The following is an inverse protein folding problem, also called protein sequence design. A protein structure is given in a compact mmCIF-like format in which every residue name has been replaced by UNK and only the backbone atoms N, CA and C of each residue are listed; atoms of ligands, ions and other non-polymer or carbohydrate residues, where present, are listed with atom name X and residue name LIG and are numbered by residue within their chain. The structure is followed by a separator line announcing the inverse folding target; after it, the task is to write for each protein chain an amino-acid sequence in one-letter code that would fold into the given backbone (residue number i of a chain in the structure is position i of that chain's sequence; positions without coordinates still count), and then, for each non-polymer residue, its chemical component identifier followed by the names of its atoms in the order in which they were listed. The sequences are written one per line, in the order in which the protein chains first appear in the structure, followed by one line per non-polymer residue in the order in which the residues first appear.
data_IF_444758332046
#
_entry.id   IF_444758332046
#
_cell.length_a   1.000
_cell.length_b   1.000
_cell.length_c   1.000
_cell.angle_alpha   90.00
_cell.angle_beta   90.00
_cell.angle_gamma   90.00
#
_symmetry.space_group_name_H-M   'P 1'
#
loop_
_entity.id
_entity.type
_entity.pdbx_description
1 polymer ?
#
# COMPACT_ATOMS: atom_id res chain seq x y z
N UNK A 1 51.03 -14.96 -40.72
CA UNK A 1 51.42 -13.72 -40.01
C UNK A 1 50.14 -13.76 -38.74
N UNK A 2 50.09 -14.00 -37.89
CA UNK A 2 48.63 -13.86 -37.40
C UNK A 2 48.99 -12.81 -36.02
N UNK A 3 48.49 -11.61 -36.11
CA UNK A 3 48.17 -11.14 -35.20
C UNK A 3 47.09 -11.24 -34.06
N UNK A 4 46.92 -11.54 -32.64
CA UNK A 4 46.50 -12.17 -31.96
C UNK A 4 46.19 -10.50 -31.02
N UNK A 5 44.92 -9.83 -31.36
CA UNK A 5 44.04 -9.40 -30.51
C UNK A 5 43.82 -10.26 -29.45
N UNK A 6 44.57 -9.53 -27.84
CA UNK A 6 43.66 -9.68 -26.58
C UNK A 6 42.80 -8.74 -26.25
N UNK A 7 41.68 -8.92 -25.99
CA UNK A 7 40.72 -7.93 -25.51
C UNK A 7 40.72 -8.14 -23.86
N UNK A 8 40.79 -6.93 -23.48
CA UNK A 8 41.26 -6.84 -22.13
C UNK A 8 39.86 -6.22 -21.38
N UNK A 9 38.73 -6.72 -20.50
CA UNK A 9 37.88 -6.10 -20.15
C UNK A 9 38.33 -5.15 -19.11
N UNK A 10 38.14 -4.09 -19.03
CA UNK A 10 38.49 -3.30 -17.94
C UNK A 10 36.81 -2.12 -18.17
N UNK A 11 36.03 -1.78 -16.69
CA UNK A 11 34.92 -1.17 -16.59
C UNK A 11 35.00 0.05 -17.15
N UNK A 12 33.65 0.65 -17.28
CA UNK A 12 33.46 1.68 -17.95
C UNK A 12 34.01 3.03 -17.66
N UNK A 13 34.48 3.36 -16.48
CA UNK A 13 34.78 4.32 -15.68
C UNK A 13 35.91 5.05 -16.26
N UNK A 14 36.91 4.56 -17.02
CA UNK A 14 38.08 5.27 -17.50
C UNK A 14 38.41 6.41 -18.88
N UNK A 15 36.74 5.73 -19.57
CA UNK A 15 36.64 7.03 -20.64
C UNK A 15 36.15 8.05 -20.82
N UNK A 16 35.60 8.33 -19.18
CA UNK A 16 35.02 9.84 -19.24
C UNK A 16 35.89 10.39 -18.70
N UNK A 17 37.05 10.29 -18.02
CA UNK A 17 38.18 10.91 -17.64
C UNK A 17 38.95 11.32 -18.32
N UNK A 18 39.29 10.74 -19.75
CA UNK A 18 40.25 10.67 -20.71
C UNK A 18 40.12 11.39 -21.73
N UNK A 19 38.68 11.74 -22.22
CA UNK A 19 37.74 12.83 -22.64
C UNK A 19 38.78 14.43 -22.29
N UNK A 20 38.32 14.46 -21.06
CA UNK A 20 39.01 16.26 -20.09
C UNK A 20 40.04 16.17 -20.34
N UNK A 21 40.65 15.83 -20.96
CA UNK A 21 42.23 16.37 -20.78
C UNK A 21 42.52 16.44 -22.32
N UNK A 22 42.13 15.80 -23.65
CA UNK A 22 42.10 16.76 -24.67
C UNK A 22 40.99 17.76 -24.97
N UNK A 23 41.02 18.74 -24.03
CA UNK A 23 39.84 19.71 -24.48
C UNK A 23 40.86 20.80 -24.42
N UNK A 24 41.06 21.79 -25.52
CA UNK A 24 41.65 23.01 -25.55
C UNK A 24 40.70 23.34 -24.24
N UNK A 25 41.94 24.81 -23.50
CA UNK A 25 41.04 25.43 -22.47
C UNK A 25 40.58 26.45 -23.16
N UNK A 26 39.08 26.16 -22.28
CA UNK A 26 38.37 26.97 -22.59
C UNK A 26 38.15 28.33 -22.08
N UNK A 27 38.28 29.35 -22.59
CA UNK A 27 38.15 31.01 -22.36
C UNK A 27 37.07 30.95 -20.82
N UNK A 28 37.97 31.72 -19.52
CA UNK A 28 37.33 31.31 -18.54
C UNK A 28 35.83 31.69 -18.59
N UNK A 29 35.34 32.76 -18.89
CA UNK A 29 33.77 33.04 -19.56
C UNK A 29 32.72 31.99 -19.64
N UNK A 30 33.51 30.80 -20.05
CA UNK A 30 32.37 29.61 -20.81
C UNK A 30 32.31 28.63 -19.59
N UNK A 31 33.35 28.77 -18.70
CA UNK A 31 33.51 27.65 -17.71
C UNK A 31 32.56 27.61 -16.84
N UNK A 32 31.62 29.39 -16.24
CA UNK A 32 31.24 29.37 -15.40
C UNK A 32 29.61 28.69 -15.71
N UNK A 33 29.23 28.87 -16.90
CA UNK A 33 27.68 28.46 -17.36
C UNK A 33 27.99 26.80 -17.17
N UNK A 34 28.73 26.27 -17.77
CA UNK A 34 29.01 24.85 -17.62
C UNK A 34 28.96 24.02 -16.06
N UNK A 35 29.81 24.93 -15.49
CA UNK A 35 29.75 24.34 -13.89
C UNK A 35 28.08 24.54 -13.21
N UNK A 36 27.40 25.69 -13.49
CA UNK A 36 26.11 25.78 -13.25
C UNK A 36 24.92 24.55 -13.71
N UNK A 37 25.03 24.42 -14.80
CA UNK A 37 24.29 23.44 -15.77
C UNK A 37 24.64 22.08 -15.33
N UNK A 38 26.11 21.44 -14.55
CA UNK A 38 26.36 20.75 -14.17
C UNK A 38 26.12 20.61 -12.88
N UNK A 39 25.96 21.88 -12.16
CA UNK A 39 25.38 21.44 -10.65
C UNK A 39 23.87 21.67 -10.71
N UNK A 40 22.99 21.64 -12.25
CA UNK A 40 21.79 21.70 -11.83
C UNK A 40 21.66 20.24 -12.37
N UNK A 41 22.14 19.75 -13.41
CA UNK A 41 22.23 18.31 -13.57
C UNK A 41 22.43 17.83 -12.39
N UNK A 42 23.19 17.64 -11.37
CA UNK A 42 23.15 17.12 -10.34
C UNK A 42 22.29 17.29 -9.05
N UNK A 43 21.69 18.48 -8.80
CA UNK A 43 20.72 18.80 -8.27
C UNK A 43 19.22 18.18 -7.99
N UNK A 44 19.10 17.51 -9.75
CA UNK A 44 17.80 16.63 -9.54
C UNK A 44 18.27 15.48 -9.70
N UNK A 45 18.73 15.21 -8.77
CA UNK A 45 19.28 13.70 -7.76
C UNK A 45 17.69 13.49 -7.64
N UNK A 46 16.64 12.90 -8.26
CA UNK A 46 15.24 12.13 -8.13
C UNK A 46 15.56 11.14 -6.61
N UNK A 47 15.64 11.52 -5.49
CA UNK A 47 15.56 10.54 -4.95
C UNK A 47 14.60 9.28 -5.00
N UNK A 48 14.78 8.16 -5.80
CA UNK A 48 14.27 7.08 -5.66
C UNK A 48 14.50 6.00 -5.17
N UNK A 49 12.93 5.43 -4.80
CA UNK A 49 12.90 4.18 -4.24
C UNK A 49 14.13 3.00 -4.41
N UNK A 50 14.81 2.70 -3.74
CA UNK A 50 14.99 1.02 -3.78
C UNK A 50 15.50 0.35 -2.60
N UNK A 51 15.78 -0.71 -2.58
CA UNK A 51 15.28 -2.11 -1.79
C UNK A 51 16.76 -2.03 -0.73
N UNK A 52 17.68 -1.62 -1.13
CA UNK A 52 19.37 -1.40 -0.39
C UNK A 52 19.49 -0.15 0.28
N UNK A 53 18.42 1.02 0.33
CA UNK A 53 18.49 2.09 1.10
C UNK A 53 19.00 2.46 2.53
N UNK A 54 18.65 1.18 3.01
CA UNK A 54 19.05 1.54 4.96
C UNK A 54 20.26 0.34 4.80
N UNK A 55 21.24 -0.47 4.28
CA UNK A 55 22.46 -1.39 4.14
C UNK A 55 22.88 -0.67 5.25
N UNK A 56 23.76 0.70 4.82
CA UNK A 56 24.99 1.22 5.40
C UNK A 56 24.45 2.01 6.81
N UNK A 57 23.06 2.41 6.85
CA UNK A 57 22.72 3.66 7.69
C UNK A 57 21.93 3.20 9.04
N UNK A 58 21.07 2.03 8.25
CA UNK A 58 20.69 1.15 9.29
C UNK A 58 20.21 -0.49 8.80
N UNK A 59 21.00 -1.14 8.79
CA UNK A 59 21.20 -2.83 8.39
C UNK A 59 20.24 -3.37 9.04
N UNK A 60 19.86 -3.34 10.44
CA UNK A 60 18.93 -4.01 11.26
C UNK A 60 17.44 -3.60 10.82
N UNK A 61 17.06 -2.78 10.15
CA UNK A 61 15.92 -2.09 9.85
C UNK A 61 14.70 -2.98 9.97
N UNK A 62 14.67 -4.39 8.91
CA UNK A 62 14.08 -5.23 8.55
C UNK A 62 13.70 -6.16 9.47
N UNK A 63 14.90 -6.49 10.19
CA UNK A 63 15.03 -7.24 11.38
C UNK A 63 14.15 -6.75 12.63
N UNK A 64 14.20 -5.64 12.61
CA UNK A 64 13.62 -4.40 14.42
C UNK A 64 11.94 -4.92 13.83
N UNK A 65 11.67 -4.31 12.44
CA UNK A 65 10.05 -4.15 12.12
C UNK A 65 9.32 -5.67 12.08
N UNK A 66 9.90 -6.64 11.24
CA UNK A 66 9.80 -7.65 11.42
C UNK A 66 9.41 -8.69 13.16
N UNK A 67 10.57 -8.68 13.54
CA UNK A 67 10.66 -8.74 14.93
C UNK A 67 9.43 -8.30 16.11
N UNK A 68 8.85 -7.10 15.37
CA UNK A 68 7.92 -6.14 16.48
C UNK A 68 6.50 -6.69 15.60
N UNK A 69 6.81 -6.70 14.23
CA UNK A 69 5.13 -6.66 13.68
C UNK A 69 4.95 -8.41 14.23
N UNK A 70 6.01 -9.42 14.15
CA UNK A 70 5.81 -10.74 14.93
C UNK A 70 5.44 -10.94 16.11
N UNK A 71 5.76 -10.33 16.69
CA UNK A 71 5.35 -10.23 18.25
C UNK A 71 3.86 -10.05 18.38
N UNK A 72 3.50 -8.49 17.68
CA UNK A 72 2.08 -8.01 17.54
C UNK A 72 1.00 -8.68 16.96
N UNK A 73 1.48 -9.75 16.07
CA UNK A 73 0.10 -10.46 15.53
C UNK A 73 0.00 -11.82 16.00
N UNK A 74 1.50 -12.29 17.03
CA UNK A 74 0.74 -13.27 17.81
C UNK A 74 0.32 -13.59 19.16
N UNK A 75 0.30 -11.68 19.15
CA UNK A 75 -1.07 -11.62 20.44
C UNK A 75 -2.50 -11.14 19.98
N UNK A 76 -2.14 -10.71 18.85
CA UNK A 76 -3.56 -10.21 18.07
C UNK A 76 -3.76 -10.75 16.86
N UNK A 77 -4.07 -11.71 16.45
CA UNK A 77 -4.33 -12.41 15.27
C UNK A 77 -4.81 -11.50 14.21
N UNK A 78 -5.82 -10.01 14.55
CA UNK A 78 -6.03 -9.29 13.59
C UNK A 78 -5.05 -8.25 12.87
N UNK A 79 -3.74 -8.23 13.83
CA UNK A 79 -2.64 -7.01 13.18
C UNK A 79 -2.36 -7.30 11.66
N UNK A 80 -2.45 -8.23 11.57
CA UNK A 80 -2.35 -8.37 9.32
C UNK A 80 -2.99 -7.86 8.62
N UNK A 81 -4.15 -8.36 9.24
CA UNK A 81 -5.29 -7.59 8.00
C UNK A 81 -5.20 -5.72 8.65
N UNK A 82 -5.46 -5.41 9.69
CA UNK A 82 -4.85 -4.19 10.00
C UNK A 82 -4.09 -3.53 9.17
N UNK A 83 -2.99 -4.35 9.53
CA UNK A 83 -1.25 -3.08 8.61
C UNK A 83 -1.62 -3.12 6.76
N UNK A 84 -1.89 -4.36 6.59
CA UNK A 84 -2.25 -4.26 4.88
C UNK A 84 -3.19 -3.33 4.70
N UNK A 85 -4.78 -2.95 5.23
CA UNK A 85 -4.98 -2.13 5.39
C UNK A 85 -4.84 -0.86 5.66
N UNK A 86 -4.17 -0.15 6.08
CA UNK A 86 -3.15 0.56 7.03
C UNK A 86 -2.69 1.27 5.88
N UNK A 87 -1.64 0.35 4.89
CA UNK A 87 -0.40 0.45 4.19
C UNK A 87 -1.50 0.83 2.85
N UNK A 88 -2.37 0.66 2.81
CA UNK A 88 -3.54 0.51 1.39
C UNK A 88 -3.59 2.39 1.97
N UNK A 89 -4.36 2.34 3.00
CA UNK A 89 -5.27 3.98 2.93
C UNK A 89 -4.24 4.86 3.05
N UNK A 90 -2.87 4.83 3.89
CA UNK A 90 -2.00 5.74 3.21
C UNK A 90 -1.50 6.04 2.27
N UNK A 91 -1.31 5.17 1.35
CA UNK A 91 -0.66 5.32 -0.07
C UNK A 91 -1.89 5.79 -1.25
N UNK A 92 -2.94 5.51 -0.82
CA UNK A 92 -4.30 5.48 -1.43
C UNK A 92 -4.49 7.06 -1.29
N UNK A 93 -4.27 7.68 -0.39
CA UNK A 93 -4.60 9.67 0.05
C UNK A 93 -3.74 10.24 -0.99
N UNK A 94 -2.78 10.07 -0.16
CA UNK A 94 -1.49 11.17 -0.39
C UNK A 94 0.00 10.74 -1.18
N UNK A 95 -0.90 9.91 -1.49
CA UNK A 95 0.83 8.59 -1.51
C UNK A 95 1.60 8.36 -0.41
N UNK A 96 2.50 7.06 -0.24
CA UNK A 96 3.00 6.58 0.58
C UNK A 96 3.94 7.74 1.60
N UNK A 97 3.82 8.18 2.29
CA UNK A 97 4.01 9.28 3.03
C UNK A 97 3.62 9.05 4.52
N UNK A 98 3.15 8.11 5.46
CA UNK A 98 2.87 8.27 6.67
C UNK A 98 2.04 9.81 7.02
N UNK A 99 1.31 9.75 6.37
CA UNK A 99 0.31 10.90 6.62
C UNK A 99 -0.92 10.39 7.53
N UNK A 100 -1.57 9.58 7.28
CA UNK A 100 -2.20 8.23 8.33
C UNK A 100 -2.23 8.34 9.34
N UNK A 101 -0.96 7.95 9.93
CA UNK A 101 -0.33 8.28 11.85
C UNK A 101 -0.62 9.55 11.94
N UNK A 102 -0.57 10.98 11.51
CA UNK A 102 -0.60 12.29 12.31
C UNK A 102 -1.66 12.04 13.25
N UNK A 103 -1.64 12.84 14.16
CA UNK A 103 -3.03 13.03 15.68
C UNK A 103 -3.25 14.39 14.64
N UNK A 104 -4.82 14.16 15.08
CA UNK A 104 -5.46 15.95 14.66
C UNK A 104 -4.90 16.68 15.87
N UNK A 105 -5.08 17.52 15.50
CA UNK A 105 -5.04 19.19 16.60
C UNK A 105 -6.21 19.87 16.33
N UNK A 106 -6.18 20.54 17.43
CA UNK A 106 -6.91 21.45 18.05
C UNK A 106 -8.08 22.14 16.48
N UNK A 107 -6.74 22.69 15.68
CA UNK A 107 -6.94 23.38 14.02
C UNK A 107 -7.27 22.56 12.84
N UNK A 108 -6.89 20.63 13.53
CA UNK A 108 -6.73 20.47 11.98
C UNK A 108 -7.49 19.17 12.53
N UNK A 109 -8.74 18.36 11.49
CA UNK A 109 -9.10 17.15 12.02
C UNK A 109 -8.09 16.02 10.80
N UNK A 110 -7.38 15.23 11.53
CA UNK A 110 -6.45 14.12 10.47
C UNK A 110 -6.77 12.99 9.89
N UNK A 111 -6.35 12.70 8.65
CA UNK A 111 -7.13 11.57 7.99
C UNK A 111 -7.07 10.26 9.14
N UNK A 112 -6.34 10.43 9.99
CA UNK A 112 -7.27 8.37 10.73
C UNK A 112 -8.31 8.90 11.36
N UNK A 113 -9.04 10.64 11.32
CA UNK A 113 -10.07 10.28 12.55
C UNK A 113 -11.65 10.86 10.59
N UNK A 114 -10.61 10.86 9.85
CA UNK A 114 -11.87 10.38 8.42
C UNK A 114 -12.72 9.36 9.01
N UNK A 115 -14.20 9.11 8.11
CA UNK A 115 -15.15 8.81 8.12
C UNK A 115 -14.42 6.91 8.03
N UNK A 116 -14.00 6.93 6.54
CA UNK A 116 -13.31 5.81 6.31
C UNK A 116 -11.97 5.10 7.07
N UNK A 117 -11.66 5.87 8.23
CA UNK A 117 -9.68 6.00 8.64
C UNK A 117 -10.23 5.56 9.96
N UNK A 118 -12.13 5.57 10.97
CA UNK A 118 -11.64 5.50 12.24
C UNK A 118 -11.88 4.23 12.74
N UNK A 119 -12.04 3.20 11.56
CA UNK A 119 -12.02 1.87 11.88
C UNK A 119 -10.87 1.08 11.52
N UNK A 120 -9.31 2.34 11.14
CA UNK A 120 -8.01 1.62 11.10
C UNK A 120 -7.76 1.32 12.23
N UNK A 121 -6.83 0.46 12.70
CA UNK A 121 -6.18 0.14 13.77
C UNK A 121 -4.83 -0.30 13.82
N UNK A 122 -4.60 -0.51 14.77
CA UNK A 122 -3.03 -1.26 14.99
C UNK A 122 -1.48 -0.28 14.70
N UNK A 123 -2.24 0.66 14.97
CA UNK A 123 -1.02 2.07 14.78
C UNK A 123 -0.39 2.00 15.83
N UNK A 124 -0.47 1.60 17.22
CA UNK A 124 0.75 1.02 18.30
C UNK A 124 1.73 0.30 17.43
N UNK A 125 1.94 -0.25 16.45
CA UNK A 125 2.72 -1.30 16.00
C UNK A 125 3.95 -0.57 15.56
N UNK A 126 3.67 0.40 14.51
CA UNK A 126 3.97 1.62 13.94
C UNK A 126 4.95 2.22 14.81
N UNK A 127 4.47 2.42 16.32
CA UNK A 127 5.23 3.11 16.98
C UNK A 127 6.01 2.42 17.42
N UNK A 128 5.20 1.22 18.04
CA UNK A 128 6.72 0.90 18.83
C UNK A 128 7.62 0.11 17.90
N UNK A 129 7.53 0.12 16.69
CA UNK A 129 8.35 -0.42 15.69
C UNK A 129 9.76 0.92 15.41
N UNK A 130 9.12 2.38 15.58
CA UNK A 130 9.48 3.16 15.00
C UNK A 130 10.83 4.13 16.50
N UNK A 131 9.88 3.60 17.87
CA UNK A 131 10.82 3.53 18.89
C UNK A 131 12.16 3.08 19.16
N UNK A 132 11.92 1.44 18.96
CA UNK A 132 13.11 0.39 18.48
C UNK A 132 14.16 1.56 17.72
N UNK A 133 13.64 1.93 16.36
CA UNK A 133 14.45 2.22 15.46
C UNK A 133 15.59 3.61 15.90
N UNK A 134 14.34 4.33 16.47
CA UNK A 134 14.99 5.49 16.64
C UNK A 134 16.23 5.29 17.88
N UNK A 135 16.27 4.04 18.57
CA UNK A 135 16.76 3.56 19.41
C UNK A 135 18.63 3.31 18.67
N UNK A 136 18.10 2.23 17.89
CA UNK A 136 19.18 1.57 16.78
C UNK A 136 19.76 2.77 15.94
N UNK A 137 19.06 3.45 15.07
CA UNK A 137 19.12 4.14 14.07
C UNK A 137 18.56 5.54 14.55
N UNK A 138 19.16 6.84 15.15
CA UNK A 138 18.45 7.84 15.67
C UNK A 138 18.14 8.28 13.90
N UNK A 139 17.12 9.22 13.96
CA UNK A 139 16.60 9.88 12.98
C UNK A 139 17.04 9.51 11.09
N UNK A 140 16.79 8.37 10.79
CA UNK A 140 17.27 7.53 10.13
C UNK A 140 15.72 6.60 9.11
N UNK A 141 15.10 5.57 10.07
CA UNK A 141 14.30 5.39 9.07
C UNK A 141 12.99 5.95 8.93
N UNK A 142 12.16 6.20 8.04
CA UNK A 142 10.72 7.13 8.13
C UNK A 142 9.39 6.01 8.32
N UNK A 143 8.71 6.86 9.21
CA UNK A 143 7.49 5.87 9.62
C UNK A 143 7.01 5.19 8.43
N UNK A 144 6.57 6.28 6.99
CA UNK A 144 6.37 5.74 5.52
C UNK A 144 7.02 4.13 5.27
N UNK A 145 8.35 4.22 5.32
CA UNK A 145 8.83 2.74 4.84
C UNK A 145 8.96 1.90 6.00
N UNK A 146 8.50 2.05 7.73
CA UNK A 146 8.09 1.27 8.47
C UNK A 146 6.68 0.44 7.71
N UNK A 147 5.78 1.17 8.09
CA UNK A 147 4.37 0.73 7.35
C UNK A 147 4.28 -0.02 6.11
N UNK A 148 5.48 0.00 5.34
CA UNK A 148 5.67 -0.64 3.92
C UNK A 148 5.72 -1.62 4.08
N UNK A 149 7.19 -2.05 4.58
CA UNK A 149 8.00 -3.22 5.01
C UNK A 149 6.93 -3.90 6.23
N UNK A 150 6.40 -3.14 7.16
CA UNK A 150 5.61 -3.76 7.63
C UNK A 150 4.22 -4.92 7.12
N UNK A 151 3.99 -3.87 5.74
CA UNK A 151 2.36 -4.36 4.83
C UNK A 151 3.18 -5.52 3.74
N UNK A 152 4.59 -5.80 3.31
CA UNK A 152 5.07 -6.83 3.13
C UNK A 152 5.40 -8.13 4.42
N UNK A 153 5.68 -7.82 5.28
CA UNK A 153 5.60 -9.13 6.66
C UNK A 153 4.65 -9.72 7.08
N UNK A 154 3.33 -8.50 6.56
CA UNK A 154 2.22 -9.18 7.56
C UNK A 154 1.53 -10.28 6.54
N UNK A 155 1.53 -9.67 4.98
CA UNK A 155 1.41 -10.92 4.08
C UNK A 155 1.71 -12.04 3.93
N UNK A 156 3.24 -12.09 4.15
CA UNK A 156 4.39 -13.62 4.29
C UNK A 156 3.86 -14.19 4.98
N UNK A 157 3.94 -13.34 6.55
CA UNK A 157 3.11 -13.91 8.09
C UNK A 157 2.14 -14.94 7.89
N UNK A 158 1.06 -14.72 7.26
CA UNK A 158 -0.15 -14.77 6.77
C UNK A 158 -0.39 -16.12 5.49
N UNK A 159 0.97 -16.54 5.06
CA UNK A 159 0.66 -17.55 3.93
C UNK A 159 0.85 -17.05 2.65
N UNK A 160 0.87 -15.38 1.88
CA UNK A 160 1.06 -15.01 1.23
C UNK A 160 2.55 -14.86 0.46
N UNK A 161 2.24 -13.76 -0.53
CA UNK A 161 4.11 -13.76 -0.96
C UNK A 161 4.69 -12.44 -0.58
N UNK A 162 5.93 -12.81 0.20
CA UNK A 162 7.03 -11.90 0.25
C UNK A 162 7.29 -11.00 -0.98
N UNK A 163 7.89 -9.64 -0.23
CA UNK A 163 8.53 -8.85 -1.85
C UNK A 163 9.11 -7.75 -0.84
N UNK A 164 10.19 -7.78 -1.27
CA UNK A 164 11.25 -6.81 -1.55
C UNK A 164 10.78 -5.73 -1.48
N UNK A 165 10.62 -4.74 -0.18
CA UNK A 165 9.91 -3.22 -0.45
C UNK A 165 10.82 -2.00 -0.59
N UNK A 166 10.46 -1.35 -1.97
CA UNK A 166 11.49 -0.16 -2.15
C UNK A 166 11.74 0.78 -1.02
N UNK A 167 12.66 1.12 -0.30
CA UNK A 167 12.71 2.01 0.93
C UNK A 167 13.60 3.35 0.55
N UNK A 168 13.18 4.58 1.48
CA UNK A 168 13.74 5.97 0.94
C UNK A 168 12.35 6.55 1.38
N UNK A 169 11.30 6.36 1.67
CA UNK A 169 10.29 7.26 1.85
C UNK A 169 9.98 8.27 2.46
N UNK A 170 9.84 9.86 2.22
CA UNK A 170 9.65 10.98 3.39
C UNK A 170 8.20 10.57 3.68
N UNK A 171 8.12 10.83 5.18
CA UNK A 171 7.12 11.21 5.94
C UNK A 171 6.44 12.54 5.76
N UNK A 172 5.08 12.88 5.36
CA UNK A 172 4.59 13.89 5.00
C UNK A 172 3.95 14.71 6.23
N UNK A 173 3.31 15.87 5.86
CA UNK A 173 3.38 16.96 7.00
C UNK A 173 2.19 17.38 7.02
N UNK A 174 1.24 16.96 6.08
CA UNK A 174 -0.10 17.45 5.45
C UNK A 174 -1.09 16.39 5.68
N UNK A 175 -1.99 16.00 6.79
CA UNK A 175 -3.13 14.90 7.16
C UNK A 175 -4.23 15.34 7.54
N UNK A 176 -5.21 15.55 6.23
CA UNK A 176 -6.47 16.06 6.58
C UNK A 176 -7.87 14.93 6.35
N UNK A 177 -8.98 14.98 7.25
CA UNK A 177 -9.84 13.75 6.96
C UNK A 177 -10.70 13.85 5.93
N UNK A 178 -10.51 15.63 5.39
CA UNK A 178 -11.39 15.83 3.72
C UNK A 178 -10.51 14.97 2.83
N UNK A 179 -9.72 14.97 3.46
CA UNK A 179 -8.50 14.13 1.95
C UNK A 179 -9.00 12.50 1.68
N UNK A 180 -9.54 11.95 2.67
CA UNK A 180 -9.99 10.75 2.99
C UNK A 180 -11.41 10.08 1.60
N UNK A 181 -11.91 11.19 1.56
CA UNK A 181 -12.94 11.01 0.59
C UNK A 181 -12.42 10.40 -0.81
N UNK A 182 -11.04 10.63 -0.98
CA UNK A 182 -10.10 10.05 -2.65
C UNK A 182 -9.89 8.03 -2.15
N UNK A 183 -10.50 7.88 -1.03
CA UNK A 183 -10.19 6.40 -0.49
C UNK A 183 -11.92 5.85 -1.88
N UNK A 184 -11.50 4.81 -1.68
CA UNK A 184 -12.72 4.04 -2.69
C UNK A 184 -13.36 3.60 -1.84
N UNK A 185 -15.13 3.43 -2.02
CA UNK A 185 -16.07 3.48 -1.07
C UNK A 185 -16.35 1.66 -1.25
N UNK A 186 -16.96 0.96 0.09
CA UNK A 186 -17.56 -0.54 -0.21
C UNK A 186 -18.52 -0.28 -0.85
N UNK A 187 -19.13 0.75 -0.80
CA UNK A 187 -20.34 0.86 -1.93
C UNK A 187 -20.10 1.30 -3.20
N UNK A 188 -19.04 1.82 -4.12
CA UNK A 188 -18.95 1.55 -5.47
C UNK A 188 -18.89 1.11 -6.39
N UNK A 189 -19.37 1.13 -7.56
CA UNK A 189 -19.18 0.75 -8.65
C UNK A 189 -18.56 0.42 -9.98
N UNK A 190 -17.77 -0.63 -10.54
CA UNK A 190 -16.47 -1.14 -10.78
C UNK A 190 -15.75 0.43 -12.00
N UNK A 191 -16.88 1.17 -12.68
CA UNK A 191 -16.77 2.36 -13.32
C UNK A 191 -15.97 3.41 -12.50
N UNK A 192 -16.62 3.01 -11.05
CA UNK A 192 -16.15 4.32 -9.89
C UNK A 192 -14.69 3.85 -9.19
N UNK A 193 -14.31 2.74 -9.12
CA UNK A 193 -13.52 2.02 -9.10
C UNK A 193 -12.19 2.39 -10.03
N UNK A 194 -12.49 1.90 -11.47
CA UNK A 194 -11.65 2.17 -12.63
C UNK A 194 -10.79 3.43 -12.44
N UNK A 195 -11.88 4.40 -11.90
CA UNK A 195 -11.47 5.88 -12.28
C UNK A 195 -10.83 5.99 -10.85
N UNK A 196 -11.12 5.56 -10.00
CA UNK A 196 -10.31 6.27 -8.48
C UNK A 196 -9.00 5.47 -9.00
N UNK A 197 -8.77 4.24 -8.98
CA UNK A 197 -7.17 3.66 -8.99
C UNK A 197 -6.20 4.65 -10.57
N UNK A 198 -7.19 4.32 -11.55
CA UNK A 198 -6.71 5.41 -12.60
C UNK A 198 -6.11 6.64 -12.22
N UNK A 199 -6.96 7.58 -11.55
CA UNK A 199 -6.26 8.82 -10.72
C UNK A 199 -5.07 8.60 -10.21
N UNK A 200 -4.67 7.89 -9.48
CA UNK A 200 -3.54 7.24 -9.26
C UNK A 200 -2.10 6.35 -9.88
N UNK A 201 -2.51 6.69 -10.71
CA UNK A 201 -1.79 5.69 -12.10
C UNK A 201 -1.61 3.84 -12.13
N UNK A 202 -2.72 3.60 -11.56
CA UNK A 202 -3.10 2.02 -11.40
C UNK A 202 -4.03 1.60 -12.10
N UNK A 203 -3.97 0.53 -12.97
CA UNK A 203 -4.63 0.15 -13.99
C UNK A 203 -5.91 -1.10 -13.33
N UNK A 204 -6.76 -1.34 -14.24
CA UNK A 204 -7.87 -2.38 -14.35
C UNK A 204 -7.25 -3.19 -13.56
N UNK A 205 -6.34 -3.93 -13.69
CA UNK A 205 -5.16 -5.50 -13.05
C UNK A 205 -4.94 -5.34 -11.90
N UNK A 206 -4.48 -3.77 -11.64
CA UNK A 206 -4.22 -3.57 -10.36
C UNK A 206 -5.45 -3.23 -9.22
N UNK A 207 -6.71 -2.77 -9.58
CA UNK A 207 -7.59 -2.74 -9.18
C UNK A 207 -8.12 -4.08 -8.47
N UNK A 208 -8.60 -5.34 -9.61
CA UNK A 208 -8.34 -6.46 -9.38
C UNK A 208 -7.89 -7.37 -8.22
N UNK A 209 -6.55 -6.97 -8.66
CA UNK A 209 -5.57 -7.78 -7.93
C UNK A 209 -5.32 -7.37 -6.19
N UNK A 210 -4.93 -5.76 -6.09
CA UNK A 210 -4.90 -5.12 -4.74
C UNK A 210 -6.44 -5.39 -3.64
N UNK A 211 -7.55 -5.65 -4.60
CA UNK A 211 -8.55 -6.13 -4.08
C UNK A 211 -8.72 -7.35 -3.01
N UNK A 212 -7.88 -8.18 -3.92
CA UNK A 212 -7.38 -9.56 -3.32
C UNK A 212 -6.89 -9.58 -1.93
N UNK A 213 -6.42 -8.02 -1.36
CA UNK A 213 -5.60 -8.00 0.25
C UNK A 213 -7.39 -8.18 0.93
N UNK A 214 -8.54 -8.44 0.47
CA UNK A 214 -9.62 -8.71 1.04
C UNK A 214 -9.90 -9.93 1.31
N UNK A 215 -8.95 -10.46 1.36
CA UNK A 215 -8.51 -12.78 1.58
C UNK A 215 -8.54 -12.24 3.22
N UNK A 216 -7.74 -11.03 3.55
CA UNK A 216 -7.70 -10.74 5.17
C UNK A 216 -8.66 -9.85 5.74
N UNK A 217 -9.05 -10.25 6.70
CA UNK A 217 -9.73 -9.22 7.71
C UNK A 217 -11.49 -9.56 8.14
N UNK A 218 -11.98 -8.65 8.39
CA UNK A 218 -13.57 -8.30 8.95
C UNK A 218 -14.10 -7.32 8.88
N UNK A 219 -15.12 -7.47 8.19
CA UNK A 219 -16.24 -6.31 8.06
C UNK A 219 -17.06 -5.89 8.96
N UNK A 220 -17.34 -4.90 9.82
CA UNK A 220 -18.55 -4.26 10.74
C UNK A 220 -19.96 -4.16 9.65
N UNK A 221 -21.01 -4.55 10.17
CA UNK A 221 -22.43 -4.31 9.67
C UNK A 221 -22.55 -3.26 8.77
N UNK A 222 -22.29 -2.05 9.24
CA UNK A 222 -21.91 -0.97 8.73
C UNK A 222 -21.84 -0.41 7.49
N UNK A 223 -20.66 -1.51 7.22
CA UNK A 223 -20.13 -0.97 6.26
C UNK A 223 -21.19 -2.11 4.92
N UNK A 224 -21.73 -2.72 5.06
CA UNK A 224 -22.23 -3.66 3.89
C UNK A 224 -23.92 -3.99 4.16
N UNK A 225 -24.42 -3.25 5.28
CA UNK A 225 -25.98 -3.72 5.33
C UNK A 225 -27.29 -2.56 4.38
N UNK A 226 -26.42 -1.74 3.70
CA UNK A 226 -27.40 -1.34 2.37
C UNK A 226 -27.32 -2.27 1.45
N UNK A 227 -26.72 -3.31 1.60
CA UNK A 227 -26.81 -4.65 0.56
C UNK A 227 -27.69 -5.35 0.93
N UNK A 228 -28.26 -5.62 2.14
CA UNK A 228 -29.37 -6.10 2.80
C UNK A 228 -30.37 -6.22 2.92
N UNK A 229 -30.76 -4.53 2.94
CA UNK A 229 -31.75 -4.03 3.60
C UNK A 229 -31.88 -2.75 2.31
N UNK A 230 -33.29 -2.78 1.75
CA UNK A 230 -33.44 -1.24 0.90
C UNK A 230 -32.32 -1.02 0.02
N UNK A 231 -31.90 -2.02 -0.62
CA UNK A 231 -30.86 -2.03 -1.50
C UNK A 231 -30.82 -0.91 -2.85
N UNK A 232 -32.40 -1.23 -3.36
CA UNK A 232 -33.10 0.04 -4.46
C UNK A 232 -34.26 -0.17 -4.79
N UNK A 233 -34.52 0.43 -5.03
CA UNK A 233 -36.63 0.87 -5.29
C UNK A 233 -37.07 -0.38 -5.85
N UNK A 234 -36.14 -1.79 -6.45
CA UNK A 234 -37.01 -2.88 -6.99
C UNK A 234 -36.30 -3.68 -6.02
N UNK A 235 -35.20 -3.82 -5.37
CA UNK A 235 -34.84 -5.05 -4.96
C UNK A 235 -34.50 -4.70 -3.36
N UNK A 236 -35.22 -5.29 -2.48
CA UNK A 236 -34.65 -5.19 -0.56
C UNK A 236 -33.11 -5.95 -0.43
N UNK A 237 -33.15 -6.60 -0.90
CA UNK A 237 -31.57 -7.55 -1.43
C UNK A 237 -31.08 -7.08 -2.28
N UNK A 238 -29.31 -6.31 -2.09
CA UNK A 238 -28.83 -6.71 -3.37
C UNK A 238 -28.94 -8.01 -3.82
N UNK A 239 -29.41 -8.05 -5.68
CA UNK A 239 -29.60 -9.05 -6.40
C UNK A 239 -28.51 -10.00 -6.90
N UNK A 240 -27.25 -9.34 -6.71
CA UNK A 240 -25.73 -9.69 -6.65
C UNK A 240 -25.17 -10.94 -5.70
N UNK A 241 -26.02 -10.88 -4.81
CA UNK A 241 -25.59 -11.53 -3.41
C UNK A 241 -26.69 -12.89 -3.64
N UNK A 242 -25.42 -14.15 -3.15
CA UNK A 242 -25.98 -15.39 -3.02
C UNK A 242 -27.48 -15.12 -1.61
N UNK A 243 -28.26 -15.90 -2.07
CA UNK A 243 -29.76 -15.81 -1.25
C UNK A 243 -29.21 -16.13 0.12
N UNK A 244 -28.66 -17.62 0.56
CA UNK A 244 -28.25 -18.06 1.49
C UNK A 244 -27.13 -17.23 2.61
N UNK A 245 -26.62 -16.84 1.80
CA UNK A 245 -25.23 -15.98 2.34
C UNK A 245 -25.97 -14.64 2.89
N UNK A 246 -27.17 -13.88 2.01
CA UNK A 246 -27.73 -12.43 2.28
C UNK A 246 -28.49 -12.59 3.95
N UNK A 247 -29.28 -13.94 3.68
CA UNK A 247 -29.74 -14.35 5.37
C UNK A 247 -29.16 -14.66 6.45
N UNK A 248 -27.93 -15.28 5.83
CA UNK A 248 -27.33 -15.57 7.53
C UNK A 248 -26.30 -13.82 7.58
N UNK A 249 -25.90 -13.05 6.86
CA UNK A 249 -25.30 -11.46 7.26
C UNK A 249 -27.14 -11.17 7.96
N UNK A 250 -28.13 -10.95 7.39
CA UNK A 250 -29.29 -10.58 8.09
C UNK A 250 -29.18 -10.85 9.84
N UNK A 251 -28.91 -11.98 9.44
CA UNK A 251 -29.29 -13.03 11.10
C UNK A 251 -27.93 -11.98 12.03
N UNK A 252 -26.92 -11.83 11.88
CA UNK A 252 -25.52 -11.52 12.18
C UNK A 252 -25.93 -9.87 12.34
N UNK A 253 -26.49 -9.17 11.46
CA UNK A 253 -26.49 -7.62 11.16
C UNK A 253 -28.28 -7.25 11.30
N UNK A 254 -29.01 -7.75 12.98
CA UNK A 254 -30.05 -7.21 12.65
C UNK A 254 -30.32 -5.88 12.78
N UNK A 255 -31.79 -5.53 12.61
CA UNK A 255 -32.22 -3.83 12.94
C UNK A 255 -33.27 -3.86 14.03
N UNK A 256 -33.02 -3.25 14.78
CA UNK A 256 -32.10 -2.50 15.36
C UNK A 256 -30.43 -3.20 15.65
N UNK A 257 -29.42 -2.83 15.00
CA UNK A 257 -28.06 -3.74 15.33
C UNK A 257 -27.44 -2.65 16.83
N UNK A 258 -27.62 -3.50 17.98
CA UNK A 258 -27.24 -3.00 19.02
C UNK A 258 -25.96 -3.59 19.35
N UNK A 259 -25.36 -4.56 18.87
CA UNK A 259 -23.77 -4.59 18.34
C UNK A 259 -23.37 -4.42 17.71
N UNK A 260 -22.22 -3.02 17.70
CA UNK A 260 -21.60 -2.47 16.76
C UNK A 260 -20.41 -2.99 16.41
N UNK A 261 -19.72 -4.58 17.40
CA UNK A 261 -18.99 -5.18 16.51
C UNK A 261 -19.19 -6.75 15.46
N UNK A 262 -20.52 -6.18 15.58
CA UNK A 262 -21.06 -7.31 14.71
C UNK A 262 -20.70 -7.21 13.21
N UNK A 263 -20.48 -8.40 12.28
CA UNK A 263 -20.24 -8.53 11.14
C UNK A 263 -19.67 -9.55 10.40
N UNK A 264 -18.77 -9.49 9.28
CA UNK A 264 -18.49 -10.59 8.57
C UNK A 264 -17.04 -10.81 8.56
N UNK A 265 -16.23 -12.21 8.83
CA UNK A 265 -14.95 -12.16 7.99
C UNK A 265 -15.50 -12.18 6.30
N UNK A 266 -14.28 -11.58 5.22
CA UNK A 266 -14.52 -11.24 3.84
C UNK A 266 -14.30 -12.19 3.02
N UNK A 267 -13.97 -13.81 3.68
CA UNK A 267 -13.79 -14.67 3.00
C UNK A 267 -13.78 -15.73 3.56
N UNK A 268 -13.42 -16.80 3.63
CA UNK A 268 -14.00 -18.05 4.52
C UNK A 268 -12.52 -18.52 5.54
N UNK A 269 -11.35 -17.86 4.69
CA UNK A 269 -10.26 -17.89 5.78
C UNK A 269 -9.54 -16.49 5.83
N UNK A 270 -9.92 -16.07 6.41
CA UNK A 270 -9.96 -14.27 6.51
C UNK A 270 -8.52 -14.28 7.33
N UNK A 271 -7.49 -15.87 7.63
CA UNK A 271 -6.75 -15.36 8.42
C UNK A 271 -5.29 -15.59 7.89
N UNK A 272 -5.36 -16.37 6.71
CA UNK A 272 -4.83 -16.60 5.86
C UNK A 272 -4.78 -15.95 3.93
N UNK A 273 -3.68 -15.78 3.93
CA UNK A 273 -3.82 -15.00 2.19
C UNK A 273 -3.56 -16.25 1.40
N UNK A 274 -4.51 -15.88 0.68
CA UNK A 274 -4.57 -16.60 -0.38
C UNK A 274 -5.71 -16.41 -1.47
N UNK A 275 -6.32 -17.19 -2.08
CA UNK A 275 -7.20 -16.64 -3.13
C UNK A 275 -8.69 -17.09 -3.07
N UNK A 276 -9.22 -17.55 -1.89
CA UNK A 276 -10.49 -17.99 -1.44
C UNK A 276 -10.99 -16.24 -1.62
N UNK A 277 -10.86 -15.55 -1.60
CA UNK A 277 -11.53 -14.08 -1.55
C UNK A 277 -12.13 -14.24 -2.69
N UNK A 278 -11.52 -14.60 -4.23
CA UNK A 278 -11.60 -14.43 -5.51
C UNK A 278 -13.11 -15.81 -5.87
N UNK A 279 -12.82 -16.91 -4.75
CA UNK A 279 -13.76 -17.83 -4.95
C UNK A 279 -14.93 -17.60 -3.97
N UNK A 280 -15.07 -16.77 -3.29
CA UNK A 280 -16.01 -16.47 -3.01
C UNK A 280 -17.04 -15.15 -3.78
N UNK A 281 -16.30 -14.68 -4.24
CA UNK A 281 -16.85 -13.79 -5.19
C UNK A 281 -17.00 -14.57 -6.44
N UNK A 282 -17.58 -15.34 -6.94
CA UNK A 282 -17.86 -16.16 -8.23
C UNK A 282 -18.82 -17.00 -7.45
N UNK A 283 -18.81 -17.25 -5.75
CA UNK A 283 -20.53 -17.78 -5.45
C UNK A 283 -21.15 -16.81 -4.96
N UNK A 284 -21.14 -15.40 -5.44
CA UNK A 284 -22.49 -14.52 -4.81
C UNK A 284 -22.00 -14.10 -3.35
N UNK A 285 -20.75 -14.36 -2.64
CA UNK A 285 -20.34 -13.88 -1.60
C UNK A 285 -19.47 -12.85 -0.59
N UNK A 286 -19.24 -12.08 -1.96
CA UNK A 286 -18.46 -10.82 -1.49
C UNK A 286 -18.84 -10.34 -0.99
N UNK A 287 -18.31 -9.63 0.41
CA UNK A 287 -19.21 -9.00 1.41
C UNK A 287 -19.46 -7.74 0.77
N UNK A 288 -18.23 -6.85 0.18
CA UNK A 288 -18.61 -5.36 -0.15
C UNK A 288 -19.30 -5.58 -1.77
N UNK A 289 -20.11 -4.01 -1.82
CA UNK A 289 -21.04 -4.20 -3.23
C UNK A 289 -19.34 -3.72 -3.97
N UNK A 290 -18.67 -3.13 -3.57
CA UNK A 290 -17.52 -2.86 -4.70
C UNK A 290 -16.75 -4.28 -4.84
N UNK A 291 -17.01 -5.01 -3.89
CA UNK A 291 -16.12 -6.53 -4.18
C UNK A 291 -16.96 -7.26 -5.49
N UNK A 292 -18.43 -7.72 -4.63
CA UNK A 292 -19.17 -8.52 -5.48
C UNK A 292 -19.32 -7.49 -7.14
N UNK A 293 -19.11 -6.47 -7.30
CA UNK A 293 -19.06 -5.97 -8.67
C UNK A 293 -18.28 -5.96 -9.71
N UNK A 294 -17.12 -6.78 -9.11
CA UNK A 294 -16.14 -7.31 -9.92
C UNK A 294 -16.10 -8.57 -10.95
N UNK A 295 -17.09 -8.80 -10.15
CA UNK A 295 -17.93 -10.53 -11.10
C UNK A 295 -18.81 -10.19 -12.49
N UNK A 296 -19.34 -8.77 -11.87
CA UNK A 296 -20.40 -8.89 -12.68
C UNK A 296 -19.93 -7.59 -13.94
N UNK A 297 -18.45 -6.79 -14.16
CA UNK A 297 -18.42 -6.81 -14.77
C UNK A 297 -17.13 -7.13 -15.98
N UNK A 298 -17.07 -6.70 -17.05
CA UNK A 298 -16.89 -7.79 -18.34
C UNK A 298 -14.96 -7.52 -18.34
N UNK A 299 -14.70 -6.45 -17.36
CA UNK A 299 -13.18 -5.41 -17.61
C UNK A 299 -12.43 -6.29 -16.22
N UNK A 300 -13.60 -7.24 -15.37
CA UNK A 300 -12.74 -7.37 -14.08
C UNK A 300 -13.04 -8.25 -14.21
N UNK A 301 -14.39 -9.37 -14.86
CA UNK A 301 -14.47 -10.79 -14.30
C UNK A 301 -13.26 -11.62 -14.77
N UNK A 302 -12.69 -11.53 -15.86
CA UNK A 302 -11.71 -12.48 -16.36
C UNK A 302 -10.49 -12.54 -15.38
N UNK A 303 -10.06 -11.48 -14.58
CA UNK A 303 -8.95 -11.37 -13.59
C UNK A 303 -9.25 -12.09 -12.39
N UNK A 304 -10.96 -12.00 -12.19
CA UNK A 304 -11.26 -12.73 -11.04
C UNK A 304 -11.46 -14.20 -11.12
N UNK A 305 -11.72 -15.13 -12.66
CA UNK A 305 -11.45 -16.21 -12.78
C UNK A 305 -10.06 -16.62 -13.20
N UNK A 306 -9.13 -16.01 -13.24
CA UNK A 306 -7.82 -16.21 -13.42
C UNK A 306 -7.17 -16.44 -12.10
N UNK A 307 -7.44 -15.83 -11.21
CA UNK A 307 -7.25 -15.55 -10.32
C UNK A 307 -7.44 -16.86 -8.76
N UNK A 308 -8.96 -16.83 -9.23
CA UNK A 308 -9.65 -18.11 -8.70
C UNK A 308 -9.19 -19.72 -9.06
N UNK A 309 -8.08 -19.65 -10.65
CA UNK A 309 -8.03 -21.04 -10.80
C UNK A 309 -6.82 -21.26 -10.45
N UNK A 310 -5.82 -19.81 -10.37
CA UNK A 310 -4.42 -19.99 -10.09
C UNK A 310 -3.89 -18.80 -8.94
N UNK A 311 -3.52 -19.53 -8.01
CA UNK A 311 -2.89 -18.97 -6.84
C UNK A 311 -1.58 -18.16 -6.93
N UNK A 312 -0.81 -18.98 -7.41
CA UNK A 312 0.28 -17.97 -7.99
C UNK A 312 0.69 -17.08 -8.52
N UNK A 313 -0.21 -17.24 -9.95
CA UNK A 313 -0.73 -16.47 -10.48
C UNK A 313 -1.00 -15.15 -9.28
N UNK A 314 -1.83 -15.07 -8.95
CA UNK A 314 -2.54 -13.76 -7.67
C UNK A 314 -1.22 -13.58 -7.12
N UNK A 315 -0.64 -14.59 -6.39
CA UNK A 315 0.60 -13.53 -5.63
C UNK A 315 1.60 -13.01 -6.39
N UNK A 316 1.99 -13.44 -7.61
CA UNK A 316 2.71 -12.83 -8.68
C UNK A 316 2.25 -11.29 -8.84
N UNK A 317 1.09 -10.91 -9.46
CA UNK A 317 0.64 -10.23 -9.96
C UNK A 317 0.08 -9.14 -8.27
N UNK A 318 -0.21 -9.73 -7.16
CA UNK A 318 -0.14 -9.16 -6.12
C UNK A 318 0.87 -7.94 -6.26
N UNK A 319 2.25 -8.70 -5.78
CA UNK A 319 3.77 -8.41 -5.35
C UNK A 319 3.59 -7.27 -6.57
N UNK A 320 3.06 -7.55 -7.71
CA UNK A 320 3.69 -6.03 -8.77
C UNK A 320 2.86 -5.19 -8.25
N UNK A 321 1.22 -5.15 -8.03
CA UNK A 321 0.69 -3.95 -7.88
C UNK A 321 0.74 -3.59 -6.20
N UNK A 322 1.33 -4.14 -5.38
CA UNK A 322 2.13 -3.92 -4.63
C UNK A 322 2.96 -2.84 -4.37
N UNK A 323 3.87 -3.47 -5.16
CA UNK A 323 5.18 -2.35 -5.65
C UNK A 323 4.79 -1.02 -6.15
N UNK A 324 3.75 -0.95 -7.17
CA UNK A 324 3.62 -0.12 -7.77
C UNK A 324 2.64 0.54 -6.49
N UNK A 325 1.58 0.52 -5.91
CA UNK A 325 1.09 1.17 -4.91
C UNK A 325 1.81 1.52 -3.63
N UNK A 326 3.07 1.22 -3.45
CA UNK A 326 3.97 1.73 -2.60
C UNK A 326 5.39 2.75 -3.26
N UNK A 327 4.96 2.48 -4.52
CA UNK A 327 5.90 3.64 -5.63
C UNK A 327 5.23 4.88 -5.29
N UNK A 328 3.72 5.24 -5.31
CA UNK A 328 2.73 6.55 -5.37
C UNK A 328 3.58 7.44 -4.84
N UNK A 329 4.19 8.51 -5.36
CA UNK A 329 4.75 9.54 -4.16
C UNK A 329 4.21 10.07 -3.69
N UNK A 330 4.17 10.00 -2.11
CA UNK A 330 3.92 11.32 -0.82
C UNK A 330 4.44 12.74 -1.33
N UNK A 331 4.47 13.50 -0.41
CA UNK A 331 4.93 14.87 -0.50
C UNK A 331 6.29 14.96 -0.50
N UNK A 332 6.50 15.88 -1.93
CA UNK A 332 8.39 16.69 -1.95
C UNK A 332 8.85 17.11 -0.86
N UNK A 333 8.32 17.54 -0.10
CA UNK A 333 8.74 18.55 1.32
C UNK A 333 8.64 16.89 2.43
N UNK A 334 8.95 15.99 2.75
CA UNK A 334 8.90 15.14 3.52
C UNK A 334 9.94 15.52 4.55
N UNK A 335 9.85 14.60 5.28
CA UNK A 335 10.84 14.35 6.85
C UNK A 335 11.31 12.92 6.94
N UNK A 336 11.87 12.61 8.03
CA UNK A 336 11.79 11.79 8.46
C UNK A 336 11.63 11.92 9.97
N UNK A 337 10.38 11.62 10.79
CA UNK A 337 9.57 12.20 12.07
C UNK A 337 10.53 11.06 13.02
N UNK A 338 10.19 12.00 14.35
CA UNK A 338 11.03 10.90 15.50
C UNK A 338 9.99 10.28 15.89
N UNK A 339 8.44 11.30 16.09
CA UNK A 339 7.54 10.00 16.47
C UNK A 339 6.54 10.13 15.42
N UNK A 340 5.95 8.92 14.69
CA UNK A 340 4.93 9.10 13.84
C UNK A 340 4.09 9.64 13.85
N UNK A 341 3.49 10.23 14.95
CA UNK A 341 2.52 10.77 15.24
C UNK A 341 1.81 12.19 14.99
N UNK A 342 3.23 12.98 15.01
CA UNK A 342 3.48 14.51 14.92
C UNK A 342 4.34 14.79 13.57
N UNK A 343 4.37 15.98 13.67
CA UNK A 343 5.66 16.72 12.83
C UNK A 343 6.65 17.43 13.46
N UNK A 344 7.80 17.38 12.87
CA UNK A 344 8.96 17.50 13.93
C UNK A 344 9.12 19.03 13.99
#
# INVERSE_FOLDING_TARGET
MHLFMKFSSKPHFQSTIILIYQMAPLPAENILPIIFLLLIIFSVSKAELHAHYYDQTCPQVEKIISETVLKASKHDPKVPARILRMFFHDCFIRGCDASILLDSTATNQAEKDGPPNISVRSFYVIDEAKAKLELACPRTVSCADIIAISASNVVAMSGGPYWNVLKGRKDGRVSKASDTINLPAPTSNVSQLIQSFAKRGLTVKDLVTLSGGHTLGFSHCSSFEARLRNFSSLHDTDPSMNTEFALDLRKKCPKPNHNHNAGQFLDSTASVFDNDYYKQLLAGKGVFFSDQSLVGDHRTRWFVEAFVKDQSLFFKEFTASMLKLGNLRGSRNGEVRLNCRIVN
#
